data_IF_463826480211
#
_entry.id   IF_463826480211
#
_cell.length_a   1.000
_cell.length_b   1.000
_cell.length_c   1.000
_cell.angle_alpha   90.00
_cell.angle_beta   90.00
_cell.angle_gamma   90.00
#
_symmetry.space_group_name_H-M   'P 1'
#
loop_
_entity.id
_entity.type
_entity.pdbx_description
1 polymer ?
#
# COMPACT_ATOMS: atom_id res chain seq x y z
N UNK A 1 6.33 21.90 -20.15
CA UNK A 1 5.07 21.77 -19.07
C UNK A 1 4.36 20.74 -19.66
N UNK A 2 3.51 19.58 -18.28
CA UNK A 2 2.79 18.39 -18.49
C UNK A 2 1.54 18.84 -18.58
N UNK A 3 0.97 19.07 -19.44
CA UNK A 3 -0.55 19.69 -19.46
C UNK A 3 -1.14 18.93 -18.99
N UNK A 4 -2.45 18.83 -18.21
CA UNK A 4 -3.70 18.32 -17.65
C UNK A 4 -4.37 18.61 -18.29
N UNK A 5 -5.45 17.69 -18.62
CA UNK A 5 -6.53 18.06 -19.64
C UNK A 5 -7.74 16.78 -19.07
N UNK A 6 -9.08 17.71 -19.71
CA UNK A 6 -10.25 16.92 -19.22
C UNK A 6 -9.76 15.41 -20.05
N UNK A 7 -9.94 14.21 -19.39
CA UNK A 7 -9.74 12.98 -20.04
C UNK A 7 -8.56 12.38 -19.52
N UNK A 8 -7.06 13.42 -19.19
CA UNK A 8 -6.46 12.66 -18.54
C UNK A 8 -6.13 11.72 -17.82
N UNK A 9 -5.44 10.49 -18.05
CA UNK A 9 -5.71 9.42 -17.33
C UNK A 9 -4.20 9.26 -17.02
N UNK A 10 -3.67 8.46 -15.84
CA UNK A 10 -2.17 7.75 -15.48
C UNK A 10 -2.96 6.62 -14.95
N UNK A 11 -1.98 5.23 -14.93
CA UNK A 11 -2.50 4.69 -14.29
C UNK A 11 -0.36 3.68 -13.93
N UNK A 12 -0.10 3.19 -12.48
CA UNK A 12 0.88 2.56 -12.61
C UNK A 12 0.32 2.00 -11.28
N UNK A 13 1.71 0.17 -11.41
CA UNK A 13 1.46 -0.72 -10.67
C UNK A 13 2.78 -0.67 -9.56
N UNK A 14 2.43 -1.21 -8.50
CA UNK A 14 3.53 -1.59 -7.91
C UNK A 14 2.88 -2.82 -7.06
N UNK A 15 4.20 -4.39 -6.80
CA UNK A 15 3.99 -5.53 -6.08
C UNK A 15 4.27 -4.96 -4.69
N UNK A 16 3.08 -5.30 -3.68
CA UNK A 16 3.29 -4.46 -2.53
C UNK A 16 4.04 -6.58 -1.51
N UNK A 17 5.17 -5.66 -1.26
CA UNK A 17 5.82 -6.65 -0.13
C UNK A 17 5.46 -6.75 1.61
N UNK A 18 6.06 -8.04 2.11
CA UNK A 18 5.50 -7.71 3.09
C UNK A 18 6.22 -6.59 4.40
N UNK A 19 7.44 -6.33 3.43
CA UNK A 19 8.49 -4.97 4.37
C UNK A 19 7.45 -4.20 3.80
N UNK A 20 6.90 -3.68 2.78
CA UNK A 20 5.65 -2.70 2.44
C UNK A 20 4.80 -2.26 3.54
N UNK A 21 4.26 -3.59 3.97
CA UNK A 21 3.19 -3.69 4.82
C UNK A 21 3.90 -3.69 6.35
N UNK A 22 4.68 -4.40 6.68
CA UNK A 22 5.79 -3.65 7.81
C UNK A 22 5.47 -2.28 8.00
N UNK A 23 6.54 -1.74 6.74
CA UNK A 23 7.27 -0.27 7.34
C UNK A 23 5.56 0.69 7.64
N UNK A 24 4.52 0.36 6.92
CA UNK A 24 3.19 0.91 6.97
C UNK A 24 2.69 1.02 8.35
N UNK A 25 2.34 -0.21 8.67
CA UNK A 25 2.31 -0.54 10.32
C UNK A 25 3.24 0.60 11.21
N UNK A 26 4.57 0.43 11.01
CA UNK A 26 5.39 1.14 12.26
C UNK A 26 5.10 2.73 11.73
N UNK A 27 4.89 3.07 10.66
CA UNK A 27 4.51 4.65 10.14
C UNK A 27 3.36 5.32 11.17
N UNK A 28 2.08 4.73 10.84
CA UNK A 28 1.04 4.48 10.60
C UNK A 28 0.41 4.16 12.14
N UNK A 29 0.67 3.52 13.11
CA UNK A 29 0.37 2.78 14.02
C UNK A 29 -0.25 1.60 13.95
N UNK A 30 -0.86 1.35 12.79
CA UNK A 30 -1.71 0.26 12.69
C UNK A 30 -1.12 -1.30 12.64
N UNK A 31 -1.00 -1.49 14.27
CA UNK A 31 -0.31 -3.21 14.20
C UNK A 31 -1.99 -3.98 14.24
N UNK A 32 -2.69 -3.80 13.40
CA UNK A 32 -3.93 -5.27 13.51
C UNK A 32 -3.77 -6.19 13.21
N UNK A 33 -3.46 -7.98 13.37
CA UNK A 33 -3.21 -8.75 13.64
C UNK A 33 -3.30 -9.29 12.22
N UNK A 34 -4.48 -8.83 11.71
CA UNK A 34 -4.64 -8.86 10.12
C UNK A 34 -3.87 -8.68 8.94
N UNK A 35 -2.85 -8.17 9.39
CA UNK A 35 -1.83 -7.45 8.26
C UNK A 35 -0.58 -8.26 8.47
N UNK A 36 -0.51 -8.69 9.76
CA UNK A 36 0.99 -8.70 10.63
C UNK A 36 1.04 -10.43 10.74
N UNK A 37 0.10 -11.13 11.12
CA UNK A 37 -0.03 -12.21 11.56
C UNK A 37 -0.20 -13.37 10.50
N UNK A 38 0.06 -14.26 9.58
CA UNK A 38 -0.47 -14.74 8.93
C UNK A 38 -1.51 -16.25 9.31
N UNK A 39 -1.11 -16.36 10.77
CA UNK A 39 -2.04 -17.62 11.29
C UNK A 39 -3.15 -16.98 11.77
N UNK A 40 -3.21 -15.78 12.13
CA UNK A 40 -4.75 -15.25 12.53
C UNK A 40 -5.13 -14.19 11.57
N UNK A 41 -4.32 -14.34 10.23
CA UNK A 41 -5.02 -13.51 8.43
C UNK A 41 -5.81 -15.17 8.28
N UNK A 42 -5.39 -16.58 8.18
CA UNK A 42 -6.06 -17.70 7.52
C UNK A 42 -7.58 -17.87 7.78
#
# INVERSE_FOLDING_TARGET
MSDLYVGATASWSKTITSADVRAFAALSGDENPLHLDEAFAR
#
